data_IF_495541579083
#
_entry.id   IF_495541579083
#
_cell.length_a   1.000
_cell.length_b   1.000
_cell.length_c   1.000
_cell.angle_alpha   90.00
_cell.angle_beta   90.00
_cell.angle_gamma   90.00
#
_symmetry.space_group_name_H-M   'P 1'
#
loop_
_entity.id
_entity.type
_entity.pdbx_description
1 polymer ?
#
# COMPACT_ATOMS: atom_id res chain seq x y z
N UNK A 1 39.48 33.19 -31.35
CA UNK A 1 39.42 31.93 -30.41
C UNK A 1 38.37 31.58 -29.82
N UNK A 2 37.62 30.34 -30.58
CA UNK A 2 36.12 29.89 -30.39
C UNK A 2 36.53 28.88 -29.25
N UNK A 3 35.54 28.68 -28.16
CA UNK A 3 35.72 27.87 -27.31
C UNK A 3 34.76 26.91 -27.10
N UNK A 4 34.73 25.82 -27.23
CA UNK A 4 34.29 24.67 -26.68
C UNK A 4 32.64 24.36 -26.88
N UNK A 5 32.08 23.53 -27.89
CA UNK A 5 31.47 22.77 -28.32
C UNK A 5 30.44 21.77 -27.22
N UNK A 6 29.23 22.23 -26.47
CA UNK A 6 28.86 20.88 -25.40
C UNK A 6 28.20 20.29 -26.12
N UNK A 7 28.81 18.73 -25.59
CA UNK A 7 28.18 17.60 -26.23
C UNK A 7 27.28 17.46 -25.41
N UNK A 8 26.05 17.83 -26.50
CA UNK A 8 24.35 16.96 -25.88
C UNK A 8 24.77 15.62 -26.10
N UNK A 9 24.82 15.35 -24.12
CA UNK A 9 25.00 13.53 -24.49
C UNK A 9 23.47 13.67 -24.34
N UNK A 10 22.83 12.51 -25.61
CA UNK A 10 21.66 12.29 -26.09
C UNK A 10 21.82 11.10 -25.40
N UNK A 11 20.07 10.97 -23.91
CA UNK A 11 20.03 10.21 -23.60
C UNK A 11 19.45 9.24 -24.51
N UNK A 12 19.50 8.50 -25.01
CA UNK A 12 18.62 7.34 -26.11
C UNK A 12 18.53 6.63 -24.83
N UNK A 13 17.04 6.87 -24.57
CA UNK A 13 15.87 5.71 -23.28
C UNK A 13 16.08 4.70 -24.33
N UNK A 14 16.86 3.58 -23.73
CA UNK A 14 16.91 2.20 -24.75
C UNK A 14 15.48 1.64 -23.84
N UNK A 15 14.94 1.02 -24.25
CA UNK A 15 14.00 -0.30 -24.05
C UNK A 15 12.74 0.63 -23.22
N UNK A 16 11.61 -0.41 -23.81
CA UNK A 16 10.14 -0.18 -23.02
C UNK A 16 10.40 -0.76 -21.47
N UNK A 17 11.01 0.65 -19.94
CA UNK A 17 11.10 -0.21 -19.17
C UNK A 17 9.90 -0.37 -18.23
N UNK A 18 9.15 -1.73 -18.34
CA UNK A 18 8.26 -2.18 -17.54
C UNK A 18 8.31 -1.42 -16.22
N UNK A 19 7.48 -0.88 -15.73
CA UNK A 19 7.21 -0.01 -14.60
C UNK A 19 7.75 -1.04 -13.60
N UNK A 20 8.90 -0.89 -12.78
CA UNK A 20 9.45 -1.00 -11.41
C UNK A 20 8.12 -1.17 -10.92
N UNK A 21 7.44 -0.15 -10.79
CA UNK A 21 5.96 -0.12 -9.82
C UNK A 21 4.76 -0.24 -10.87
N UNK A 22 3.73 -1.08 -10.22
CA UNK A 22 2.69 -0.60 -10.73
C UNK A 22 1.57 0.16 -10.04
N UNK A 23 0.63 1.17 -10.57
CA UNK A 23 -0.20 1.64 -9.81
C UNK A 23 -1.49 0.91 -9.59
N UNK A 24 -1.52 1.07 -8.43
CA UNK A 24 -2.83 0.49 -8.08
C UNK A 24 -4.13 0.65 -9.46
N UNK A 25 -4.70 -0.41 -9.34
CA UNK A 25 -6.41 -0.67 -10.27
C UNK A 25 -6.95 -0.87 -9.83
N UNK A 26 -8.53 -1.07 -9.63
CA UNK A 26 -9.37 -1.55 -9.17
C UNK A 26 -9.29 -2.79 -9.33
N UNK A 27 -9.54 -3.55 -8.10
CA UNK A 27 -9.21 -5.24 -8.18
C UNK A 27 -10.59 -5.98 -7.33
N UNK A 28 -10.60 -6.84 -7.58
CA UNK A 28 -11.72 -7.70 -7.06
C UNK A 28 -11.02 -8.04 -5.41
N UNK A 29 -11.92 -8.46 -4.20
CA UNK A 29 -11.19 -8.67 -3.17
C UNK A 29 -12.27 -8.66 -2.22
N UNK A 30 -11.52 -8.53 -1.02
CA UNK A 30 -12.25 -7.75 0.52
C UNK A 30 -10.97 -7.56 1.45
N UNK A 31 -10.81 -6.43 2.24
CA UNK A 31 -10.17 -6.10 3.35
C UNK A 31 -11.48 -5.92 4.54
N UNK A 32 -10.77 -6.83 5.95
CA UNK A 32 -11.72 -6.42 6.96
C UNK A 32 -11.25 -5.72 7.89
N UNK A 33 -11.18 -5.08 8.71
CA UNK A 33 -10.61 -4.15 9.67
C UNK A 33 -11.20 -4.54 11.00
N UNK A 34 -10.51 -4.48 11.80
CA UNK A 34 -10.91 -4.00 13.74
C UNK A 34 -9.65 -3.08 14.14
N UNK A 35 -10.72 -1.36 13.88
CA UNK A 35 -9.62 -0.48 14.27
C UNK A 35 -9.93 0.15 15.54
N UNK A 36 -8.83 0.19 16.70
CA UNK A 36 -9.09 0.77 18.16
C UNK A 36 -8.33 1.53 18.41
N UNK A 37 -8.98 2.81 18.80
CA UNK A 37 -8.48 4.31 19.41
C UNK A 37 -8.03 4.18 20.52
N UNK A 38 -7.18 4.17 21.20
CA UNK A 38 -6.77 4.42 22.77
C UNK A 38 -7.17 3.39 23.53
N UNK A 39 -8.16 3.58 24.63
CA UNK A 39 -9.04 2.50 25.43
C UNK A 39 -10.30 2.38 24.81
N UNK A 40 -10.40 2.66 23.72
CA UNK A 40 -11.96 2.65 22.92
C UNK A 40 -12.15 0.81 22.84
N UNK A 41 -13.38 0.85 22.34
CA UNK A 41 -13.61 -0.53 22.11
C UNK A 41 -13.48 -0.88 20.46
N UNK A 42 -13.31 -2.06 20.07
CA UNK A 42 -12.58 -2.40 18.16
C UNK A 42 -14.02 -1.50 17.73
N UNK A 43 -13.82 -1.03 16.67
CA UNK A 43 -14.81 -0.67 15.62
C UNK A 43 -14.61 -1.52 14.05
N UNK A 44 -15.44 -2.48 14.00
CA UNK A 44 -15.40 -3.10 12.76
C UNK A 44 -15.62 -2.45 11.11
N UNK A 45 -14.87 -2.92 10.33
CA UNK A 45 -15.43 -2.03 9.05
C UNK A 45 -15.04 -2.92 7.75
N UNK A 46 -15.53 -3.17 6.95
CA UNK A 46 -15.20 -4.26 5.58
C UNK A 46 -15.66 -2.75 4.24
N UNK A 47 -14.68 -4.09 3.23
CA UNK A 47 -15.01 -2.86 2.20
C UNK A 47 -14.46 -4.06 0.93
N UNK A 48 -15.25 -3.87 -0.32
CA UNK A 48 -14.68 -4.54 -1.24
C UNK A 48 -14.37 -3.54 -2.45
N UNK A 49 -13.97 -2.21 -1.72
CA UNK A 49 -13.19 -1.22 -3.10
C UNK A 49 -11.80 -1.02 -2.61
N UNK A 50 -11.37 -1.81 -3.69
CA UNK A 50 -9.80 -1.69 -3.58
C UNK A 50 -9.03 -1.62 -4.57
N UNK A 51 -8.32 -0.91 -4.89
CA UNK A 51 -6.42 -0.41 -5.68
C UNK A 51 -5.73 -1.57 -5.10
N UNK A 52 -5.44 -2.59 -6.08
CA UNK A 52 -4.65 -3.15 -6.13
C UNK A 52 -3.16 -2.94 -7.09
N UNK A 53 -1.71 -3.53 -6.35
CA UNK A 53 -1.23 -3.07 -7.64
C UNK A 53 -0.05 -4.06 -7.11
N UNK A 54 0.81 -4.64 -8.08
CA UNK A 54 1.47 -5.61 -7.88
C UNK A 54 2.62 -6.25 -9.39
N UNK A 55 3.81 -4.42 -9.24
CA UNK A 55 4.98 -4.54 -9.96
C UNK A 55 6.35 -5.78 -10.16
N UNK A 56 7.22 -6.33 -10.55
CA UNK A 56 8.21 -6.39 -10.47
C UNK A 56 8.80 -6.71 -9.09
N UNK A 57 8.61 -5.35 -8.50
CA UNK A 57 9.27 -5.00 -7.26
C UNK A 57 8.55 -4.81 -6.28
N UNK A 58 7.50 -4.28 -6.54
CA UNK A 58 6.55 -3.85 -5.53
C UNK A 58 5.27 -4.53 -5.39
N UNK A 59 4.55 -3.94 -4.72
CA UNK A 59 2.94 -4.38 -4.21
C UNK A 59 2.34 -3.01 -3.32
N UNK A 60 1.06 -2.30 -4.03
CA UNK A 60 0.35 -1.86 -3.38
C UNK A 60 -1.04 -2.13 -2.86
N UNK A 61 -1.58 -1.85 -2.05
CA UNK A 61 -2.51 -2.05 -1.88
C UNK A 61 -3.69 -1.04 -1.32
N UNK A 62 -4.78 -0.83 -1.49
CA UNK A 62 -5.42 0.50 -0.94
C UNK A 62 -6.90 -0.11 -0.83
N UNK A 63 -7.10 0.48 0.77
CA UNK A 63 -9.28 -0.46 0.49
C UNK A 63 -9.95 0.55 1.21
N UNK A 64 -10.56 1.45 0.67
CA UNK A 64 -11.47 2.42 1.13
C UNK A 64 -12.68 1.98 1.77
N UNK A 65 -13.08 2.50 2.85
CA UNK A 65 -14.13 2.17 3.79
C UNK A 65 -15.22 3.31 4.06
N UNK A 66 -16.11 3.12 2.76
CA UNK A 66 -17.22 4.07 2.59
C UNK A 66 -17.50 4.00 1.26
N UNK A 67 -18.70 5.11 0.80
CA UNK A 67 -19.22 5.42 -0.15
C UNK A 67 -18.64 6.37 -1.06
N UNK A 68 -18.33 6.13 -2.56
CA UNK A 68 -18.26 6.59 -3.36
C UNK A 68 -18.82 7.77 -3.82
N UNK A 69 -19.01 9.26 -2.79
CA UNK A 69 -19.40 10.29 -2.93
C UNK A 69 -18.12 11.44 -3.66
N UNK A 70 -17.46 10.97 -3.59
CA UNK A 70 -16.56 12.15 -4.25
C UNK A 70 -16.00 12.75 -3.14
N UNK A 71 -16.10 12.33 -1.88
CA UNK A 71 -15.73 13.06 -0.63
C UNK A 71 -15.02 12.06 -0.10
N UNK A 72 -13.88 11.96 0.88
CA UNK A 72 -12.82 10.86 1.18
C UNK A 72 -13.28 10.41 2.70
N UNK A 73 -12.91 9.06 2.53
CA UNK A 73 -13.72 8.14 2.78
C UNK A 73 -12.04 7.14 4.08
N UNK A 74 -12.80 6.81 5.07
CA UNK A 74 -11.56 6.04 5.75
C UNK A 74 -10.47 4.93 4.88
N UNK A 75 -9.97 5.01 4.94
CA UNK A 75 -8.69 4.74 4.12
C UNK A 75 -7.63 3.70 4.53
N UNK A 76 -7.17 2.39 4.28
CA UNK A 76 -6.34 2.08 4.60
C UNK A 76 -4.79 1.50 3.24
N UNK A 77 -3.96 2.07 3.48
CA UNK A 77 -2.78 1.44 2.44
C UNK A 77 -1.75 1.09 3.15
N UNK A 78 -1.39 -0.01 2.00
CA UNK A 78 -0.23 -1.04 2.28
C UNK A 78 1.01 -0.70 0.78
N UNK A 79 2.25 -0.63 1.28
CA UNK A 79 2.99 -0.48 -0.10
C UNK A 79 4.30 -1.43 0.64
N UNK A 80 5.03 -1.39 -0.73
CA UNK A 80 6.25 -2.61 -0.37
C UNK A 80 7.27 -1.94 -1.60
N UNK A 81 8.02 -2.16 -1.48
CA UNK A 81 9.57 -1.54 -2.72
C UNK A 81 10.09 -3.53 -2.75
N UNK A 82 9.50 -3.96 -2.33
CA UNK A 82 10.42 -5.79 -2.71
C UNK A 82 9.46 -6.54 -3.16
N UNK A 83 9.60 -7.33 -4.16
CA UNK A 83 8.46 -8.36 -4.61
C UNK A 83 8.23 -9.21 -3.47
N UNK A 84 6.92 -9.69 -3.16
CA UNK A 84 6.41 -9.81 -2.00
C UNK A 84 5.92 -11.54 -2.35
N UNK A 85 6.72 -12.49 -1.39
CA UNK A 85 6.28 -13.50 -1.62
C UNK A 85 5.52 -14.06 -0.36
N UNK A 86 5.17 -15.25 -0.04
CA UNK A 86 4.89 -16.08 1.30
C UNK A 86 5.42 -15.94 2.44
N UNK A 87 5.19 -14.64 3.37
CA UNK A 87 6.06 -15.25 4.46
C UNK A 87 5.45 -13.81 5.55
N UNK A 88 6.19 -13.37 6.10
CA UNK A 88 6.18 -12.33 7.32
C UNK A 88 7.30 -11.16 7.03
N UNK A 89 6.52 -10.21 7.26
CA UNK A 89 7.03 -8.92 6.35
C UNK A 89 6.84 -7.97 8.15
N UNK A 90 8.18 -6.92 8.55
CA UNK A 90 7.59 -6.22 9.34
C UNK A 90 7.74 -4.67 8.52
N UNK A 91 5.93 -4.15 9.10
CA UNK A 91 5.58 -2.62 8.91
C UNK A 91 6.57 -1.60 9.88
N UNK A 92 7.06 -0.64 8.93
CA UNK A 92 7.83 0.51 9.39
C UNK A 92 7.45 1.69 8.80
N UNK A 93 8.25 2.66 9.52
CA UNK A 93 7.84 4.31 8.74
C UNK A 93 9.11 3.75 7.66
N UNK A 94 8.59 4.43 6.38
CA UNK A 94 9.32 4.89 5.49
C UNK A 94 10.40 5.25 4.91
N UNK A 95 10.02 6.35 5.81
CA UNK A 95 11.49 7.43 6.19
C UNK A 95 12.03 7.61 7.37
N UNK A 96 12.03 6.26 7.91
CA UNK A 96 13.01 6.53 9.36
C UNK A 96 14.10 5.78 8.85
N UNK A 97 15.49 6.12 9.75
CA UNK A 97 16.91 5.58 9.79
C UNK A 97 17.14 3.76 9.60
N UNK A 98 16.36 3.27 9.50
CA UNK A 98 15.97 1.74 9.02
C UNK A 98 15.36 1.67 7.85
N UNK A 99 16.20 0.61 7.08
CA UNK A 99 15.85 -0.04 6.12
C UNK A 99 14.34 -0.44 5.96
N UNK A 100 13.53 0.10 5.44
CA UNK A 100 11.81 -0.46 5.40
C UNK A 100 11.69 -1.17 4.32
N UNK A 101 10.62 -2.08 4.15
CA UNK A 101 10.70 -3.00 3.13
C UNK A 101 8.80 -3.20 2.64
N UNK A 102 7.80 -2.83 4.06
CA UNK A 102 6.47 -2.63 3.80
C UNK A 102 6.52 -1.32 4.84
N UNK A 103 5.46 -0.39 4.14
CA UNK A 103 4.93 0.58 4.76
C UNK A 103 3.53 0.52 5.26
N UNK A 104 2.50 1.08 6.26
CA UNK A 104 1.75 1.05 6.28
C UNK A 104 0.83 2.08 6.91
N UNK A 105 -0.32 2.82 6.15
CA UNK A 105 -0.63 4.04 6.54
C UNK A 105 -2.43 3.67 6.66
N UNK A 106 -3.46 4.40 7.99
CA UNK A 106 -4.65 4.48 7.87
C UNK A 106 -4.93 5.77 8.31
N UNK A 107 -6.05 6.06 7.27
CA UNK A 107 -6.77 7.34 7.57
C UNK A 107 -7.65 8.05 6.66
N UNK A 108 -7.12 8.95 5.74
CA UNK A 108 -8.59 9.46 4.77
C UNK A 108 -8.24 9.19 3.58
N UNK A 109 -8.68 8.55 2.30
CA UNK A 109 -8.72 8.70 1.21
C UNK A 109 -9.40 8.49 0.05
N UNK A 110 -9.25 8.41 -1.20
CA UNK A 110 -10.28 7.83 -2.48
C UNK A 110 -8.88 7.60 -3.48
N UNK A 111 -9.61 6.91 -4.53
CA UNK A 111 -8.77 6.77 -5.66
C UNK A 111 -8.48 7.66 -6.13
N UNK A 112 -7.11 7.96 -6.52
CA UNK A 112 -6.23 9.10 -7.41
C UNK A 112 -5.96 10.07 -6.54
N UNK A 113 -6.63 10.51 -5.75
CA UNK A 113 -5.69 11.13 -4.13
C UNK A 113 -4.76 10.26 -3.90
N UNK A 114 -4.38 11.65 -2.82
CA UNK A 114 -3.12 11.08 -1.77
C UNK A 114 -3.77 10.80 -0.92
N UNK A 115 -3.16 9.59 0.17
CA UNK A 115 -3.85 8.97 1.18
C UNK A 115 -3.01 9.75 2.02
N UNK A 116 -3.94 10.35 2.97
CA UNK A 116 -3.80 11.44 4.38
C UNK A 116 -4.10 10.53 5.40
N UNK A 117 -2.70 10.06 5.96
CA UNK A 117 -2.70 9.95 7.61
C UNK A 117 -2.25 10.11 8.36
N UNK A 118 -2.33 10.30 9.44
CA UNK A 118 -1.75 11.10 11.08
C UNK A 118 -0.35 10.47 10.72
N UNK A 119 0.06 9.08 10.74
CA UNK A 119 1.66 8.78 10.86
C UNK A 119 1.70 7.14 10.35
N UNK A 120 2.81 7.15 9.95
CA UNK A 120 2.93 5.71 9.57
C UNK A 120 2.74 4.93 10.47
N UNK A 121 2.83 3.16 10.17
CA UNK A 121 2.07 1.65 11.14
C UNK A 121 3.54 1.54 11.38
N UNK A 122 3.81 0.71 12.31
CA UNK A 122 4.80 -0.34 13.13
C UNK A 122 3.82 -1.26 13.04
N UNK A 123 4.17 -2.49 12.61
CA UNK A 123 3.75 -4.15 12.78
C UNK A 123 4.10 -5.01 11.77
N UNK A 124 3.16 -5.50 11.18
CA UNK A 124 3.69 -7.06 10.42
C UNK A 124 2.52 -7.10 9.25
N UNK A 125 2.61 -7.31 8.44
CA UNK A 125 2.46 -7.89 7.30
C UNK A 125 2.55 -9.39 7.23
N UNK A 126 1.61 -10.50 7.15
CA UNK A 126 1.77 -12.30 6.85
C UNK A 126 1.16 -12.33 5.48
N UNK A 127 1.44 -12.54 4.09
CA UNK A 127 1.24 -13.43 3.30
C UNK A 127 1.12 -14.36 3.15
N UNK A 128 -0.49 -14.62 3.39
CA UNK A 128 -0.41 -16.52 3.12
C UNK A 128 -0.77 -16.90 1.82
N UNK A 129 -0.93 -16.24 0.78
CA UNK A 129 -0.85 -16.61 -0.58
C UNK A 129 -0.96 -15.56 -1.87
N UNK A 130 0.26 -15.71 -2.35
CA UNK A 130 0.20 -14.96 -3.78
C UNK A 130 0.99 -15.56 -4.70
N UNK A 131 -0.14 -14.96 -6.32
CA UNK A 131 -0.14 -15.28 -7.36
C UNK A 131 0.84 -14.24 -8.43
N UNK A 132 1.12 -14.11 -9.17
CA UNK A 132 2.05 -13.36 -9.48
C UNK A 132 2.29 -13.65 -11.40
N UNK A 133 1.47 -14.09 -11.97
CA UNK A 133 0.63 -14.47 -13.35
C UNK A 133 0.85 -13.23 -14.16
N UNK A 134 0.99 -13.21 -15.25
CA UNK A 134 0.18 -11.96 -16.13
C UNK A 134 -1.09 -12.08 -16.05
N UNK A 135 -1.57 -13.40 -16.11
CA UNK A 135 -2.93 -13.59 -16.39
C UNK A 135 -3.78 -12.85 -14.73
N UNK A 136 -3.06 -13.38 -14.09
CA UNK A 136 -3.48 -13.43 -12.46
C UNK A 136 -2.89 -12.90 -11.71
N UNK A 137 -2.96 -11.64 -11.02
CA UNK A 137 -2.37 -11.04 -10.11
C UNK A 137 -3.61 -10.81 -8.28
N UNK A 138 -2.63 -11.91 -7.73
CA UNK A 138 -3.53 -12.25 -6.59
C UNK A 138 -2.49 -12.34 -5.10
N UNK A 139 -3.45 -11.65 -4.32
CA UNK A 139 -2.44 -11.73 -2.55
C UNK A 139 -3.51 -12.12 -1.80
N UNK A 140 -3.13 -12.66 -0.50
CA UNK A 140 -3.93 -13.57 0.54
C UNK A 140 -3.31 -13.18 1.82
N UNK A 141 -3.51 -12.11 2.66
CA UNK A 141 -2.91 -11.81 4.06
C UNK A 141 -3.74 -11.77 5.12
N UNK A 142 -2.68 -11.31 6.33
CA UNK A 142 -3.03 -10.72 7.26
C UNK A 142 -2.16 -9.47 7.72
N UNK A 143 -2.41 -8.34 8.34
CA UNK A 143 -1.76 -7.37 8.71
C UNK A 143 -2.38 -6.85 10.25
N UNK A 144 -1.51 -6.29 10.83
CA UNK A 144 -1.41 -5.67 12.18
C UNK A 144 -0.66 -4.42 12.09
N UNK A 145 -1.14 -3.07 11.82
CA UNK A 145 0.03 -2.24 12.93
C UNK A 145 -0.96 -1.45 13.41
N UNK A 146 0.38 -0.29 14.71
CA UNK A 146 -0.03 0.46 15.08
C UNK A 146 0.58 2.17 14.94
N UNK A 147 -0.16 3.44 15.40
CA UNK A 147 0.73 4.69 15.07
C UNK A 147 -0.05 5.49 16.28
N UNK A 148 0.64 6.66 16.62
CA UNK A 148 0.30 7.45 17.12
C UNK A 148 -0.52 8.75 16.46
N UNK A 149 -1.96 8.93 16.74
CA UNK A 149 -2.92 9.33 15.84
C UNK A 149 -2.11 11.44 16.14
N UNK A 150 -2.64 12.86 15.40
CA UNK A 150 -2.32 13.84 15.61
C UNK A 150 -2.20 14.11 17.30
N UNK A 151 -3.29 13.21 17.88
CA UNK A 151 -3.67 13.82 19.37
C UNK A 151 -2.67 12.97 20.27
N UNK A 152 -1.66 12.28 20.20
CA UNK A 152 -0.97 11.14 20.96
C UNK A 152 -1.99 10.18 21.19
N UNK A 153 -2.92 9.58 20.58
CA UNK A 153 -3.37 8.17 20.97
C UNK A 153 -3.03 7.30 20.31
N UNK A 154 -2.62 6.34 21.02
CA UNK A 154 -2.47 5.01 19.93
C UNK A 154 -3.69 4.44 19.02
N UNK A 155 -3.62 4.34 18.15
CA UNK A 155 -4.26 3.80 17.51
C UNK A 155 -3.77 2.14 16.56
N UNK A 156 -4.24 1.32 16.87
CA UNK A 156 -4.20 -0.35 16.29
C UNK A 156 -5.51 -0.69 15.09
N UNK A 157 -4.78 -0.41 14.08
CA UNK A 157 -5.33 -1.37 12.71
C UNK A 157 -4.99 -3.08 12.82
N UNK A 158 -6.52 -3.75 12.11
CA UNK A 158 -5.72 -5.04 12.35
C UNK A 158 -6.86 -5.78 11.06
N UNK A 159 -5.98 -6.49 10.17
CA UNK A 159 -7.33 -7.33 9.00
C UNK A 159 -6.26 -8.46 9.20
N UNK A 160 -7.49 -9.83 10.21
CA UNK A 160 -7.37 -11.01 10.04
C UNK A 160 -7.25 -11.48 8.96
N UNK A 161 -7.89 -10.91 8.15
CA UNK A 161 -7.83 -11.59 6.80
C UNK A 161 -8.03 -10.66 5.79
N UNK A 162 -7.17 -10.97 4.17
CA UNK A 162 -7.58 -9.55 3.44
C UNK A 162 -7.38 -10.47 1.95
N UNK A 163 -8.17 -10.21 0.99
CA UNK A 163 -7.71 -10.34 -0.11
C UNK A 163 -7.70 -9.46 -1.50
N UNK A 164 -7.06 -9.46 -2.23
CA UNK A 164 -6.96 -8.68 -3.46
C UNK A 164 -6.48 -9.65 -4.90
N UNK A 165 -7.25 -9.18 -5.83
CA UNK A 165 -6.79 -9.86 -7.22
C UNK A 165 -7.39 -9.33 -8.47
N UNK A 166 -6.50 -9.04 -9.48
CA UNK A 166 -7.24 -8.53 -10.44
C UNK A 166 -5.97 -9.52 -12.16
N UNK A 167 -7.14 -9.63 -12.53
CA UNK A 167 -6.12 -10.09 -13.98
C UNK A 167 -6.40 -9.25 -15.24
N UNK A 168 -5.80 -9.46 -16.62
CA UNK A 168 -5.64 -8.68 -17.84
C UNK A 168 -6.89 -9.14 -18.52
#
# INVERSE_FOLDING_TARGET
>A
MAGQGAEKRSFTTTGAAQSLYEKPRIAQGFVKLEVTRGDGAPVSMETNWIGFGMGETSFSLEAYFGEDTGHLVETVGLMTIIKVAKGSYEIRDPFGDKPYKVAALFGKGRPDENLQGDNFGQGKLIVLDVVDESARKYIKGKFEFSFLDRNKVMVKVEAKEFSAEYGS
#
